data_IF_503695095343
#
_entry.id   IF_503695095343
#
_cell.length_a   1.000
_cell.length_b   1.000
_cell.length_c   1.000
_cell.angle_alpha   90.00
_cell.angle_beta   90.00
_cell.angle_gamma   90.00
#
_symmetry.space_group_name_H-M   'P 1'
#
loop_
_entity.id
_entity.type
_entity.pdbx_description
1 polymer ?
#
# COMPACT_ATOMS: atom_id res chain seq x y z
N UNK A 1 -4.75 -4.42 6.88
CA UNK A 1 -5.45 -4.57 5.74
C UNK A 1 -5.16 -5.93 4.97
N UNK A 2 -6.25 -6.76 4.78
CA UNK A 2 -6.02 -8.12 4.80
C UNK A 2 -7.18 -8.69 4.04
N UNK A 3 -6.89 -8.04 2.63
CA UNK A 3 -7.39 -8.28 1.23
C UNK A 3 -6.48 -9.39 0.64
N UNK A 4 -6.98 -9.22 -0.76
CA UNK A 4 -6.51 -10.25 -1.95
C UNK A 4 -4.89 -9.64 -2.22
N UNK A 5 -3.98 -8.34 -1.58
CA UNK A 5 -3.10 -7.96 -1.86
C UNK A 5 -2.15 -8.92 -0.50
N UNK A 6 -0.86 -9.19 -1.05
CA UNK A 6 -0.15 -10.03 -0.16
C UNK A 6 0.45 -9.32 0.62
N UNK A 7 0.56 -9.02 2.11
CA UNK A 7 1.42 -8.29 3.31
C UNK A 7 2.56 -7.53 2.97
N UNK A 8 3.54 -8.38 2.39
CA UNK A 8 4.81 -7.81 2.24
C UNK A 8 5.06 -7.00 0.74
N UNK A 9 3.13 -6.41 0.51
CA UNK A 9 3.40 -5.01 -0.75
C UNK A 9 2.71 -4.01 -0.34
N UNK A 10 2.02 -3.92 1.20
CA UNK A 10 2.17 -3.10 1.50
C UNK A 10 3.08 -1.83 2.36
N UNK A 11 3.51 -0.93 1.79
CA UNK A 11 4.71 -0.09 2.24
C UNK A 11 4.67 0.21 3.37
N UNK A 12 3.53 0.17 4.24
CA UNK A 12 3.70 1.17 5.84
C UNK A 12 3.76 -0.44 6.02
N UNK A 13 4.09 -1.52 6.01
CA UNK A 13 4.43 -2.75 6.49
C UNK A 13 5.81 -2.90 6.76
N UNK A 14 6.46 -2.00 5.97
CA UNK A 14 7.80 -2.29 5.81
C UNK A 14 8.86 -1.83 6.68
N UNK A 15 10.03 -2.14 7.12
CA UNK A 15 11.15 -1.24 7.98
C UNK A 15 11.44 -0.65 7.44
N UNK A 16 11.82 0.09 7.37
CA UNK A 16 13.27 0.99 6.89
C UNK A 16 14.16 -0.38 6.37
N UNK A 17 14.73 -0.97 6.96
CA UNK A 17 15.85 -2.14 7.03
C UNK A 17 15.30 -2.95 5.66
N UNK A 18 13.96 -3.15 6.07
CA UNK A 18 13.44 -4.32 4.61
C UNK A 18 13.59 -3.22 3.41
N UNK A 19 13.15 -2.08 3.30
CA UNK A 19 13.38 -0.91 2.44
C UNK A 19 14.86 -0.90 1.73
N UNK A 20 16.23 -0.85 2.58
CA UNK A 20 17.21 -0.63 2.42
C UNK A 20 17.88 -2.26 1.64
N UNK A 21 17.26 -3.34 2.49
CA UNK A 21 17.74 -4.36 1.59
C UNK A 21 17.10 -4.53 0.47
N UNK A 22 16.02 -3.94 -0.34
CA UNK A 22 15.07 -4.37 -1.06
C UNK A 22 16.14 -4.86 -2.67
N UNK A 23 15.84 -5.70 -3.54
CA UNK A 23 16.44 -5.73 -4.76
C UNK A 23 15.96 -4.87 -5.54
N UNK A 24 16.68 -3.95 -6.40
CA UNK A 24 16.08 -3.27 -7.29
C UNK A 24 15.29 -2.06 -6.90
N UNK A 25 15.52 -1.20 -5.34
CA UNK A 25 14.57 -0.66 -5.19
C UNK A 25 14.50 0.68 -5.85
N UNK A 26 15.14 1.18 -6.50
CA UNK A 26 15.56 2.34 -7.47
C UNK A 26 14.13 2.14 -8.96
N UNK A 27 13.37 0.98 -9.10
CA UNK A 27 12.87 0.40 -9.79
C UNK A 27 11.66 0.46 -9.37
N UNK A 28 11.50 0.15 -8.47
CA UNK A 28 9.84 -0.45 -7.15
C UNK A 28 8.62 0.83 -7.67
N UNK A 29 7.74 0.00 -8.33
CA UNK A 29 6.57 1.45 -8.14
C UNK A 29 5.75 1.64 -7.13
N UNK A 30 5.38 2.73 -6.87
CA UNK A 30 4.67 3.05 -5.41
C UNK A 30 3.11 3.19 -6.07
N UNK A 31 2.29 2.61 -5.55
CA UNK A 31 1.41 2.97 -5.67
C UNK A 31 0.66 3.87 -4.50
N UNK A 32 0.04 5.04 -4.56
CA UNK A 32 -0.78 5.66 -3.67
C UNK A 32 -2.04 5.87 -3.78
N UNK A 33 -3.28 4.52 -3.16
CA UNK A 33 -4.39 5.16 -3.18
C UNK A 33 -5.13 6.24 -3.00
N UNK A 34 -5.53 7.27 -3.82
CA UNK A 34 -6.22 8.30 -3.22
C UNK A 34 -7.91 8.59 -3.51
N UNK A 35 -8.31 8.74 -2.09
CA UNK A 35 -9.85 8.30 -2.04
C UNK A 35 -10.40 9.88 -1.45
N UNK A 36 -11.60 9.61 -1.53
CA UNK A 36 -12.56 10.90 -0.75
C UNK A 36 -13.74 10.23 0.64
N UNK A 37 -13.87 11.26 1.52
CA UNK A 37 -14.45 10.77 2.59
C UNK A 37 -15.85 11.49 1.53
N UNK A 38 -17.19 10.58 1.51
CA UNK A 38 -18.23 11.50 0.88
C UNK A 38 -19.24 10.28 0.87
N UNK A 39 -20.46 10.84 1.40
CA UNK A 39 -21.79 10.64 1.68
C UNK A 39 -22.09 9.62 0.59
N UNK A 40 -22.13 8.03 0.89
CA UNK A 40 -22.38 6.84 -0.37
C UNK A 40 -23.83 6.61 -0.44
N UNK A 41 -24.56 7.70 -0.11
CA UNK A 41 -26.33 7.21 -0.37
C UNK A 41 -26.76 6.47 1.33
N UNK A 42 -28.11 5.66 1.21
CA UNK A 42 -28.71 4.87 2.20
C UNK A 42 -28.54 3.67 2.05
N UNK A 43 -27.61 2.90 1.19
CA UNK A 43 -27.32 1.68 0.75
C UNK A 43 -25.60 1.62 0.76
N UNK A 44 -24.92 1.85 1.21
CA UNK A 44 -23.60 2.36 0.88
C UNK A 44 -22.81 2.28 2.00
#
# INVERSE_FOLDING_TARGET
MHNFIPPERFFPYLTWTDIEQMPDKENVVIIQPVASIEQHGPHL
#
